data_IF_531431618021
#
_entry.id   IF_531431618021
#
_cell.length_a   1.000
_cell.length_b   1.000
_cell.length_c   1.000
_cell.angle_alpha   90.00
_cell.angle_beta   90.00
_cell.angle_gamma   90.00
#
_symmetry.space_group_name_H-M   'P 1'
#
loop_
_entity.id
_entity.type
_entity.pdbx_description
1 polymer ?
#
# COMPACT_ATOMS: atom_id res chain seq x y z
N UNK A 1 46.36 -1.22 -10.13
CA UNK A 1 45.20 -0.95 -11.03
C UNK A 1 44.13 -1.91 -10.90
N UNK A 2 43.32 -1.41 -9.38
CA UNK A 2 42.06 -2.12 -9.17
C UNK A 2 40.94 -1.81 -10.39
N UNK A 3 41.07 0.03 -10.11
CA UNK A 3 39.82 0.55 -10.81
C UNK A 3 40.11 0.02 -12.44
N UNK A 4 40.90 -0.54 -12.87
CA UNK A 4 40.90 -1.19 -14.30
C UNK A 4 39.79 -3.17 -14.39
N UNK A 5 39.91 -3.13 -13.49
CA UNK A 5 39.47 -4.06 -12.85
C UNK A 5 37.67 -4.33 -13.17
N UNK A 6 37.66 -3.30 -12.30
CA UNK A 6 36.23 -2.76 -12.15
C UNK A 6 35.56 -2.19 -13.07
N UNK A 7 36.01 -1.26 -13.79
CA UNK A 7 35.96 -0.14 -15.19
C UNK A 7 36.85 -0.62 -16.18
N UNK A 8 37.02 -1.88 -16.49
CA UNK A 8 38.05 -1.91 -17.74
C UNK A 8 37.30 -2.30 -18.73
N UNK A 9 35.79 -2.64 -18.83
CA UNK A 9 34.75 -3.01 -20.05
C UNK A 9 33.95 -2.04 -19.88
N UNK A 10 33.31 -1.87 -20.88
CA UNK A 10 31.54 -1.36 -20.65
C UNK A 10 30.23 -1.55 -19.84
N UNK A 11 30.79 -3.28 -19.89
CA UNK A 11 29.63 -3.94 -19.56
C UNK A 11 29.96 -4.01 -18.16
N UNK A 12 31.04 -4.27 -17.57
CA UNK A 12 32.00 -4.24 -16.27
C UNK A 12 31.45 -3.19 -15.43
N UNK A 13 31.34 -2.11 -16.25
CA UNK A 13 31.29 -0.59 -15.70
C UNK A 13 30.11 -0.69 -15.39
N UNK A 14 29.39 -0.86 -16.57
CA UNK A 14 28.25 -0.85 -15.51
C UNK A 14 27.01 -1.55 -15.14
N UNK A 15 27.51 -3.00 -14.70
CA UNK A 15 27.33 -3.50 -13.45
C UNK A 15 27.63 -3.66 -12.03
N UNK A 16 28.97 -2.93 -12.55
CA UNK A 16 29.97 -2.29 -11.22
C UNK A 16 29.06 -0.46 -10.63
N UNK A 17 28.50 -0.07 -11.76
CA UNK A 17 27.32 1.24 -11.56
C UNK A 17 26.54 0.44 -10.83
N UNK A 18 25.71 -0.82 -11.46
CA UNK A 18 24.01 -1.41 -10.94
C UNK A 18 24.61 -1.93 -9.59
N UNK A 19 25.49 -2.35 -9.29
CA UNK A 19 25.67 -3.56 -7.76
C UNK A 19 26.25 -2.35 -7.39
N UNK A 20 27.23 -1.63 -7.17
CA UNK A 20 27.86 -0.87 -6.25
C UNK A 20 27.26 0.67 -5.99
N UNK A 21 26.97 1.19 -7.29
CA UNK A 21 26.46 2.86 -6.98
C UNK A 21 24.78 2.90 -6.81
N UNK A 22 24.26 1.35 -7.24
CA UNK A 22 22.50 1.73 -7.46
C UNK A 22 21.88 0.82 -6.16
N UNK A 23 22.82 -0.19 -5.40
CA UNK A 23 22.23 -1.64 -4.71
C UNK A 23 23.18 -0.76 -3.60
N UNK A 24 24.35 0.07 -3.54
CA UNK A 24 25.09 0.40 -2.44
C UNK A 24 26.16 -0.82 -2.25
N UNK A 25 26.22 -1.67 -2.85
CA UNK A 25 27.41 -2.66 -2.36
C UNK A 25 28.41 -2.28 -2.15
N UNK A 26 29.35 -2.21 -1.36
CA UNK A 26 30.81 -1.79 -1.35
C UNK A 26 31.04 -0.72 -1.74
N UNK A 27 30.48 0.22 -2.27
CA UNK A 27 29.97 1.67 -2.69
C UNK A 27 31.49 2.19 -2.08
N UNK A 28 32.32 1.99 -0.95
CA UNK A 28 33.00 2.80 -0.86
C UNK A 28 34.39 1.91 -1.17
N UNK A 29 34.41 0.43 -1.57
CA UNK A 29 35.84 -0.15 -2.47
C UNK A 29 35.52 0.91 -3.80
N UNK A 30 34.16 0.90 -4.23
CA UNK A 30 34.77 1.38 -5.33
C UNK A 30 34.68 2.49 -6.02
N UNK A 31 34.20 3.99 -5.11
CA UNK A 31 34.97 5.01 -4.51
C UNK A 31 36.52 5.13 -4.69
N UNK A 32 37.30 4.39 -3.68
CA UNK A 32 38.32 4.40 -3.14
C UNK A 32 39.03 4.33 -4.42
N UNK A 33 38.47 3.13 -5.48
CA UNK A 33 39.39 2.96 -6.81
C UNK A 33 39.26 3.59 -7.52
N UNK A 34 38.09 4.44 -7.77
CA UNK A 34 38.23 5.97 -8.42
C UNK A 34 38.71 6.82 -7.81
N UNK A 35 38.89 7.00 -6.58
CA UNK A 35 39.89 8.24 -6.16
C UNK A 35 41.14 7.67 -6.20
N UNK A 36 42.01 6.44 -6.32
CA UNK A 36 42.86 6.29 -6.25
C UNK A 36 43.81 6.49 -7.91
N UNK A 37 42.46 6.56 -8.78
CA UNK A 37 42.77 6.63 -10.59
C UNK A 37 43.20 8.31 -10.60
N UNK A 38 43.28 9.36 -9.50
CA UNK A 38 43.48 10.42 -9.75
C UNK A 38 42.34 11.35 -10.44
N UNK A 39 41.39 11.17 -10.99
CA UNK A 39 40.38 11.78 -11.62
C UNK A 39 39.50 12.33 -11.00
N UNK A 40 39.64 13.26 -10.94
CA UNK A 40 38.11 14.07 -9.64
C UNK A 40 36.81 14.04 -10.51
N UNK A 41 36.84 14.15 -11.93
CA UNK A 41 35.43 14.20 -12.43
C UNK A 41 35.21 13.02 -12.55
N UNK A 42 35.83 11.58 -12.67
CA UNK A 42 35.08 10.63 -12.48
C UNK A 42 33.97 10.34 -11.41
N UNK A 43 35.02 10.93 -10.40
CA UNK A 43 34.39 10.33 -8.33
C UNK A 43 33.62 11.51 -8.58
N UNK A 44 33.70 12.61 -9.00
CA UNK A 44 31.90 13.63 -9.23
C UNK A 44 30.53 12.80 -10.20
N UNK A 45 31.15 12.29 -11.42
CA UNK A 45 30.25 11.51 -11.72
C UNK A 45 29.45 10.36 -10.97
N UNK A 46 30.70 9.85 -10.29
CA UNK A 46 30.06 8.47 -9.61
C UNK A 46 29.09 8.80 -8.68
N UNK A 47 29.99 9.91 -7.38
CA UNK A 47 29.21 10.43 -6.57
C UNK A 47 27.41 11.03 -6.75
N UNK A 48 27.15 11.84 -8.13
CA UNK A 48 26.38 12.41 -8.63
C UNK A 48 24.84 11.39 -9.16
N UNK A 49 26.32 9.97 -9.55
CA UNK A 49 24.93 8.97 -10.18
C UNK A 49 24.45 8.39 -9.18
N UNK A 50 25.27 7.91 -7.54
CA UNK A 50 24.83 7.34 -6.49
C UNK A 50 23.59 8.55 -5.95
N UNK A 51 23.56 9.58 -5.98
CA UNK A 51 22.39 10.40 -5.29
C UNK A 51 21.21 9.94 -6.35
N UNK A 52 21.19 10.17 -7.49
CA UNK A 52 20.35 10.25 -8.64
C UNK A 52 19.63 8.55 -8.69
N UNK A 53 20.69 7.51 -8.35
CA UNK A 53 20.27 6.33 -7.94
C UNK A 53 19.27 5.51 -6.72
N UNK A 54 19.84 6.60 -5.86
CA UNK A 54 19.28 6.94 -4.18
C UNK A 54 17.62 7.68 -4.58
N UNK A 55 17.78 8.56 -5.21
CA UNK A 55 16.59 9.75 -5.45
C UNK A 55 15.61 8.69 -6.29
N UNK A 56 16.05 7.86 -7.28
CA UNK A 56 14.88 6.78 -8.11
C UNK A 56 14.21 5.67 -7.37
N UNK A 57 15.20 5.44 -6.43
CA UNK A 57 14.77 3.79 -5.78
C UNK A 57 13.95 4.66 -4.61
N UNK A 58 14.36 5.71 -4.07
CA UNK A 58 12.96 5.87 -2.86
C UNK A 58 12.00 6.57 -3.90
N UNK A 59 11.88 7.11 -4.80
CA UNK A 59 10.70 7.44 -5.30
C UNK A 59 9.86 6.33 -5.98
N UNK A 60 10.48 5.05 -6.50
CA UNK A 60 10.25 4.08 -6.29
C UNK A 60 9.06 3.07 -5.16
N UNK A 61 10.35 3.30 -4.08
CA UNK A 61 9.28 2.86 -2.68
C UNK A 61 8.22 3.47 -1.80
N UNK A 62 8.12 4.90 -2.53
CA UNK A 62 7.20 5.54 -1.90
C UNK A 62 5.88 5.37 -2.64
N UNK A 63 6.23 4.61 -3.94
CA UNK A 63 4.53 4.72 -4.66
C UNK A 63 4.67 3.53 -4.16
N UNK A 64 5.25 2.27 -3.76
CA UNK A 64 5.02 0.87 -3.92
C UNK A 64 4.41 1.33 -2.48
N UNK A 65 4.50 1.82 -1.42
CA UNK A 65 4.45 2.50 -0.04
C UNK A 65 3.17 2.76 0.04
N UNK A 66 2.62 3.58 -0.40
CA UNK A 66 1.58 4.55 -0.88
C UNK A 66 0.26 3.40 -1.12
N UNK A 67 0.80 3.11 -2.44
CA UNK A 67 -0.27 1.71 -2.70
C UNK A 67 -0.83 0.97 -1.63
N UNK A 68 0.25 0.03 -1.20
CA UNK A 68 -0.27 -0.79 0.31
C UNK A 68 -0.88 0.13 0.75
N UNK A 69 -0.06 1.00 1.50
CA UNK A 69 -1.19 1.50 2.88
C UNK A 69 -2.66 2.36 2.30
N UNK A 70 -2.92 2.68 0.91
CA UNK A 70 -4.13 2.78 0.63
C UNK A 70 -5.02 1.47 0.52
N UNK A 71 -4.12 0.11 -0.22
CA UNK A 71 -4.82 -0.69 0.00
C UNK A 71 -5.12 -1.62 1.16
N UNK A 72 -4.42 -1.11 2.54
CA UNK A 72 -4.90 -1.68 4.05
C UNK A 72 -6.01 -0.78 4.16
N UNK A 73 -5.84 0.29 4.10
CA UNK A 73 -6.73 1.10 4.56
C UNK A 73 -8.36 1.54 3.62
N UNK A 74 -8.43 0.75 2.56
CA UNK A 74 -9.49 0.63 1.66
C UNK A 74 -10.03 -1.01 2.33
N UNK A 75 -9.34 -1.66 2.75
CA UNK A 75 -9.74 -3.23 3.38
C UNK A 75 -9.99 -2.87 4.59
N UNK A 76 -9.91 -1.96 5.57
CA UNK A 76 -10.26 -1.64 6.77
C UNK A 76 -11.17 -0.36 6.77
N UNK A 77 -11.55 0.40 5.53
CA UNK A 77 -12.64 1.31 5.70
C UNK A 77 -14.41 0.06 4.92
N UNK A 78 -13.71 -0.71 3.95
CA UNK A 78 -14.69 -1.73 4.08
C UNK A 78 -15.37 -2.87 5.41
N UNK A 79 -14.15 -2.93 6.45
CA UNK A 79 -14.73 -4.03 7.26
C UNK A 79 -15.13 -3.09 8.47
N UNK A 80 -14.94 -1.75 8.45
CA UNK A 80 -15.68 -0.77 9.78
C UNK A 80 -16.95 -0.34 8.96
N UNK A 81 -16.99 -0.69 7.51
CA UNK A 81 -18.83 -0.09 6.89
C UNK A 81 -19.48 -1.59 7.29
N UNK A 82 -18.99 -2.58 6.94
CA UNK A 82 -19.37 -3.90 7.53
C UNK A 82 -20.20 -3.84 8.75
N UNK A 83 -19.35 -3.56 9.91
CA UNK A 83 -19.67 -3.48 11.27
C UNK A 83 -20.44 -2.19 11.51
N UNK A 84 -20.21 -1.17 10.70
CA UNK A 84 -21.17 -0.44 11.12
C UNK A 84 -22.88 -0.65 10.90
N UNK A 85 -22.77 -1.36 9.73
CA UNK A 85 -23.93 -1.34 8.80
C UNK A 85 -24.78 -2.97 10.23
N UNK A 86 -23.48 -3.73 9.97
CA UNK A 86 -23.84 -4.96 11.53
C UNK A 86 -24.77 -4.13 12.42
N UNK A 87 -24.45 -2.87 13.23
CA UNK A 87 -24.66 -2.46 14.21
C UNK A 87 -25.58 -1.94 14.34
N UNK A 88 -26.15 -1.07 13.17
CA UNK A 88 -27.41 -0.35 12.58
C UNK A 88 -28.61 -1.34 12.85
N UNK A 89 -28.68 -2.34 11.91
CA UNK A 89 -29.27 -3.74 11.62
C UNK A 89 -29.52 -3.88 12.64
N UNK A 90 -28.84 -4.22 13.97
CA UNK A 90 -28.99 -4.97 15.08
C UNK A 90 -29.84 -3.73 15.90
N UNK A 91 -29.05 -2.48 16.09
CA UNK A 91 -30.33 -1.61 16.46
C UNK A 91 -31.44 -1.63 16.23
N UNK A 92 -31.68 -1.66 14.83
CA UNK A 92 -32.99 -1.39 14.51
C UNK A 92 -33.64 -2.68 15.10
N UNK A 93 -33.36 -3.79 14.88
CA UNK A 93 -34.08 -5.12 15.08
C UNK A 93 -34.07 -5.36 16.42
N UNK A 94 -33.28 -4.87 17.56
CA UNK A 94 -33.80 -4.76 18.89
C UNK A 94 -34.76 -3.88 19.23
N UNK A 95 -34.80 -3.08 18.51
CA UNK A 95 -36.06 -1.91 18.59
C UNK A 95 -37.32 -2.25 18.38
N UNK A 96 -37.54 -3.02 17.50
CA UNK A 96 -38.69 -4.09 16.74
C UNK A 96 -39.06 -5.36 17.89
N UNK A 97 -37.99 -6.06 18.37
CA UNK A 97 -38.25 -7.46 18.88
C UNK A 97 -38.56 -6.69 20.65
N UNK A 98 -40.00 -7.19 20.62
CA UNK A 98 -41.22 -6.54 21.16
C UNK A 98 -41.45 -7.08 22.33
N UNK A 99 -41.12 -8.99 22.17
CA UNK A 99 -40.94 -9.96 22.99
C UNK A 99 -39.22 -10.74 23.40
N UNK A 100 -38.24 -9.74 23.14
CA UNK A 100 -36.85 -9.41 23.97
C UNK A 100 -35.71 -11.01 23.33
N UNK A 101 -36.93 -11.94 22.94
CA UNK A 101 -36.31 -12.98 22.10
C UNK A 101 -35.42 -13.69 21.54
N UNK A 102 -34.89 -12.47 20.74
CA UNK A 102 -33.25 -12.52 19.70
C UNK A 102 -33.75 -13.10 18.78
N UNK A 103 -35.41 -13.41 18.53
CA UNK A 103 -35.38 -13.74 16.81
C UNK A 103 -36.61 -12.76 16.25
N UNK A 104 -36.42 -12.38 14.95
CA UNK A 104 -37.44 -11.86 14.62
C UNK A 104 -38.57 -12.35 14.22
N UNK A 105 -39.78 -12.59 14.74
CA UNK A 105 -40.88 -13.19 14.76
C UNK A 105 -41.57 -13.16 12.96
N UNK A 106 -42.24 -13.50 12.66
CA UNK A 106 -42.93 -13.47 11.26
C UNK A 106 -43.93 -12.25 10.58
N UNK A 107 -44.22 -11.99 11.97
CA UNK A 107 -45.82 -11.29 12.43
C UNK A 107 -44.31 -9.43 12.51
N UNK A 108 -43.35 -9.58 13.46
CA UNK A 108 -42.76 -8.14 13.53
C UNK A 108 -41.98 -8.33 12.18
N UNK A 109 -41.77 -9.20 11.48
CA UNK A 109 -40.76 -8.88 9.95
C UNK A 109 -42.31 -8.09 9.29
N UNK A 110 -43.26 -8.47 9.57
CA UNK A 110 -44.59 -7.80 8.81
C UNK A 110 -44.53 -6.71 9.11
N UNK A 111 -44.64 -6.35 10.23
CA UNK A 111 -44.95 -4.95 10.87
C UNK A 111 -43.59 -4.14 10.43
N UNK A 112 -42.54 -4.62 10.19
CA UNK A 112 -41.01 -3.71 9.45
C UNK A 112 -40.97 -3.38 8.47
N UNK A 113 -41.85 -3.94 7.35
CA UNK A 113 -42.14 -3.36 6.21
C UNK A 113 -42.38 -2.24 5.72
N UNK A 114 -43.58 -1.44 6.80
CA UNK A 114 -43.74 -0.57 6.61
C UNK A 114 -42.67 1.01 7.11
N UNK A 115 -41.71 0.36 8.04
CA UNK A 115 -41.18 1.71 8.35
C UNK A 115 -39.79 2.15 7.54
N UNK A 116 -40.33 3.55 7.04
CA UNK A 116 -39.22 4.08 6.24
C UNK A 116 -37.85 3.80 6.42
N UNK A 117 -37.30 3.85 7.73
CA UNK A 117 -35.97 3.81 8.18
C UNK A 117 -35.46 2.77 8.37
N UNK A 118 -36.12 1.55 8.16
CA UNK A 118 -35.40 0.20 7.90
C UNK A 118 -35.33 -0.46 6.18
N UNK A 119 -36.10 0.19 5.98
CA UNK A 119 -35.86 0.13 3.91
C UNK A 119 -35.22 1.34 3.25
N UNK A 120 -34.98 2.56 4.05
CA UNK A 120 -33.85 3.32 4.18
C UNK A 120 -32.49 2.50 4.35
N UNK A 121 -31.83 1.89 5.63
CA UNK A 121 -31.23 1.25 6.04
C UNK A 121 -30.73 -0.02 4.88
N UNK A 122 -31.69 -0.83 4.39
CA UNK A 122 -31.66 -1.67 3.42
C UNK A 122 -31.59 -1.64 2.26
N UNK A 123 -31.65 -0.39 1.95
CA UNK A 123 -31.22 0.60 0.80
C UNK A 123 -29.73 0.48 0.57
N UNK A 124 -29.23 1.36 1.82
CA UNK A 124 -27.91 1.82 2.03
C UNK A 124 -26.75 0.75 1.76
N UNK A 125 -27.80 -0.76 2.16
CA UNK A 125 -27.35 -2.07 2.38
C UNK A 125 -26.53 -2.77 0.98
N UNK A 126 -27.46 -2.38 -0.16
CA UNK A 126 -27.46 -2.85 -1.18
C UNK A 126 -27.94 -4.33 -1.25
N UNK A 127 -29.03 -4.72 -0.15
CA UNK A 127 -29.44 -6.21 -0.17
C UNK A 127 -30.69 -5.82 -0.48
N UNK A 128 -31.03 -5.81 -2.28
CA UNK A 128 -32.24 -5.81 -2.85
C UNK A 128 -32.75 -7.77 -2.69
N UNK A 129 -33.92 -7.33 -2.46
CA UNK A 129 -35.14 -8.67 -2.38
C UNK A 129 -34.86 -9.24 -3.43
N UNK A 130 -34.19 -10.68 -3.69
CA UNK A 130 -34.50 -11.48 -4.73
C UNK A 130 -35.65 -12.15 -5.00
N UNK A 131 -36.32 -11.13 -5.95
CA UNK A 131 -38.05 -11.40 -6.37
C UNK A 131 -37.80 -12.96 -6.48
#
# INVERSE_FOLDING_TARGET
NEGQVVFGSMGKSMFSLFVMGSILDDVTYCADSIRETGNMWMLAAFLLFIVASAFMMMNLLVGILAEVVMSSAESEKAAMKADTIRNAILSVLTKLDNDSSGEITRTEFMAMKGHAELNEALEDLEISEKQ
#
